data_IF_384796917559
#
_entry.id   IF_384796917559
#
_cell.length_a   1.000
_cell.length_b   1.000
_cell.length_c   1.000
_cell.angle_alpha   90.00
_cell.angle_beta   90.00
_cell.angle_gamma   90.00
#
_symmetry.space_group_name_H-M   'P 1'
#
loop_
_entity.id
_entity.type
_entity.pdbx_description
1 polymer ?
#
# COMPACT_ATOMS: atom_id res chain seq x y z
N UNK A 1 17.13 -5.37 -26.20
CA UNK A 1 16.29 -5.24 -26.39
C UNK A 1 14.78 -5.96 -25.66
N UNK A 2 15.50 -7.54 -25.44
CA UNK A 2 13.98 -8.17 -24.34
C UNK A 2 14.12 -7.64 -23.17
N UNK A 3 14.79 -6.87 -22.00
CA UNK A 3 14.56 -6.19 -21.13
C UNK A 3 13.46 -5.27 -21.46
N UNK A 4 13.64 -4.36 -22.04
CA UNK A 4 13.00 -2.97 -22.47
C UNK A 4 11.35 -3.66 -22.85
N UNK A 5 10.98 -4.61 -23.84
CA UNK A 5 10.17 -5.11 -24.13
C UNK A 5 9.31 -5.76 -22.40
N UNK A 6 9.91 -6.55 -22.00
CA UNK A 6 9.71 -7.40 -20.62
C UNK A 6 9.00 -5.89 -19.84
N UNK A 7 9.99 -4.72 -19.54
CA UNK A 7 9.43 -3.75 -18.64
C UNK A 7 8.46 -2.84 -19.43
N UNK A 8 8.01 -3.03 -20.32
CA UNK A 8 7.11 -1.94 -20.87
C UNK A 8 5.60 -2.86 -20.82
N UNK A 9 5.83 -4.28 -21.05
CA UNK A 9 4.65 -5.15 -20.99
C UNK A 9 4.66 -5.21 -19.24
N UNK A 10 5.23 -4.83 -18.65
CA UNK A 10 4.99 -4.73 -16.81
C UNK A 10 4.86 -3.89 -16.46
N UNK A 11 5.11 -2.67 -17.26
CA UNK A 11 4.43 -0.74 -17.02
C UNK A 11 2.95 -1.13 -17.61
N UNK A 12 2.72 -1.26 -18.11
CA UNK A 12 0.84 -1.61 -18.66
C UNK A 12 0.21 -2.53 -18.06
N UNK A 13 0.67 -3.67 -17.15
CA UNK A 13 0.13 -4.34 -16.33
C UNK A 13 0.04 -3.26 -15.20
N UNK A 14 0.90 -2.69 -14.95
CA UNK A 14 1.31 -1.83 -14.01
C UNK A 14 0.04 -1.20 -13.34
N UNK A 15 -0.23 0.37 -14.83
CA UNK A 15 -1.02 0.80 -15.51
C UNK A 15 -2.30 0.63 -14.62
N UNK A 16 -2.79 -0.59 -15.43
CA UNK A 16 -3.69 -1.19 -15.28
C UNK A 16 -4.45 -1.72 -14.14
N UNK A 17 -3.77 -2.00 -13.56
CA UNK A 17 -4.02 -2.32 -11.81
C UNK A 17 -4.26 -1.72 -10.93
N UNK A 18 -3.65 -0.32 -11.26
CA UNK A 18 -3.66 0.87 -10.11
C UNK A 18 -5.31 1.54 -10.97
N UNK A 19 -5.37 1.46 -12.11
CA UNK A 19 -6.60 2.30 -12.90
C UNK A 19 -7.75 1.31 -12.44
N UNK A 20 -7.51 0.37 -12.53
CA UNK A 20 -8.87 -0.66 -11.76
C UNK A 20 -9.13 -0.65 -10.27
N UNK A 21 -7.71 -0.22 -9.34
CA UNK A 21 -7.62 0.42 -8.09
C UNK A 21 -8.35 0.95 -8.10
N UNK A 22 -7.61 2.15 -8.13
CA UNK A 22 -8.30 3.85 -8.46
C UNK A 22 -9.80 3.84 -8.69
N UNK A 23 -10.34 3.16 -9.35
CA UNK A 23 -11.90 2.94 -9.76
C UNK A 23 -12.76 2.49 -8.83
N UNK A 24 -11.96 1.07 -8.13
CA UNK A 24 -12.45 0.37 -7.36
C UNK A 24 -13.00 1.59 -5.51
N UNK A 25 -11.77 1.81 -5.05
CA UNK A 25 -11.87 2.69 -4.51
C UNK A 25 -12.83 4.31 -4.88
N UNK A 26 -13.51 4.70 -5.94
CA UNK A 26 -13.82 6.28 -6.72
C UNK A 26 -12.69 6.63 -6.69
N UNK A 27 -11.69 7.03 -6.56
CA UNK A 27 -10.77 7.72 -6.84
C UNK A 27 -11.23 8.96 -8.02
N UNK A 28 -11.53 10.75 -7.49
CA UNK A 28 -12.02 11.29 -8.68
C UNK A 28 -11.67 11.85 -9.66
N UNK A 29 -9.84 11.63 -9.54
CA UNK A 29 -8.95 12.18 -10.75
C UNK A 29 -8.77 11.10 -11.71
N UNK A 30 -9.43 9.69 -11.57
CA UNK A 30 -9.11 8.82 -12.45
C UNK A 30 -8.97 9.04 -13.81
N UNK A 31 -9.69 9.65 -14.40
CA UNK A 31 -9.54 9.97 -15.70
C UNK A 31 -8.16 10.98 -16.04
N UNK A 32 -7.62 11.73 -15.62
CA UNK A 32 -6.72 12.49 -15.29
C UNK A 32 -5.38 11.76 -15.59
N UNK A 33 -5.70 11.03 -14.63
CA UNK A 33 -3.69 9.91 -13.70
C UNK A 33 -4.01 9.16 -15.33
N UNK A 34 -5.16 8.47 -16.02
CA UNK A 34 -5.06 7.91 -17.31
C UNK A 34 -4.47 8.27 -18.49
N UNK A 35 -4.83 9.61 -18.60
CA UNK A 35 -3.88 10.16 -19.53
C UNK A 35 -2.33 10.52 -19.05
N UNK A 36 -1.89 10.70 -17.77
CA UNK A 36 -0.59 10.31 -17.54
C UNK A 36 0.00 9.11 -18.15
N UNK A 37 -0.78 8.03 -17.62
CA UNK A 37 -0.44 6.62 -17.86
C UNK A 37 -0.10 6.54 -19.58
N UNK A 38 -1.07 7.38 -20.41
CA UNK A 38 -1.12 7.42 -22.12
C UNK A 38 0.03 8.08 -22.19
N UNK A 39 0.36 8.95 -21.90
CA UNK A 39 1.39 10.22 -21.96
C UNK A 39 2.61 9.43 -22.06
N UNK A 40 3.06 8.61 -20.63
CA UNK A 40 4.36 7.91 -20.27
C UNK A 40 4.26 6.98 -21.45
N UNK A 41 3.68 5.89 -21.75
CA UNK A 41 3.37 4.96 -22.47
C UNK A 41 4.12 5.79 -24.21
N UNK A 42 2.78 6.44 -24.28
CA UNK A 42 3.64 6.86 -25.70
C UNK A 42 4.96 7.53 -25.79
N UNK A 43 5.76 8.47 -24.98
CA UNK A 43 6.83 8.78 -24.76
C UNK A 43 7.60 7.86 -24.66
N UNK A 44 7.55 6.91 -23.83
CA UNK A 44 8.45 5.76 -24.06
C UNK A 44 8.43 5.01 -25.33
N UNK A 45 7.26 4.67 -26.37
CA UNK A 45 7.36 4.25 -27.15
C UNK A 45 7.95 4.87 -28.54
N UNK A 46 8.49 6.13 -28.18
CA UNK A 46 8.78 7.19 -28.93
C UNK A 46 10.18 7.24 -29.23
N UNK A 47 10.81 7.12 -27.50
CA UNK A 47 12.27 6.53 -27.27
C UNK A 47 12.49 5.83 -27.57
N UNK A 48 12.00 3.95 -27.35
CA UNK A 48 12.49 3.11 -28.24
C UNK A 48 12.73 2.71 -29.74
N UNK A 49 12.19 4.09 -30.13
CA UNK A 49 11.94 3.75 -32.09
C UNK A 49 13.42 4.71 -32.13
N UNK A 50 14.38 5.27 -31.68
CA UNK A 50 15.45 6.08 -31.51
C UNK A 50 16.63 5.24 -30.86
N UNK A 51 16.20 4.34 -30.35
CA UNK A 51 17.46 3.70 -29.46
C UNK A 51 18.50 3.14 -30.74
N UNK A 52 19.69 3.46 -31.03
CA UNK A 52 20.68 2.91 -32.09
C UNK A 52 21.53 2.66 -31.36
N UNK A 53 21.60 3.17 -30.19
CA UNK A 53 23.23 2.54 -29.72
C UNK A 53 23.07 2.23 -28.08
N UNK A 54 24.06 1.52 -27.57
CA UNK A 54 23.83 1.12 -25.86
C UNK A 54 24.12 2.34 -25.16
N UNK A 55 24.86 3.58 -25.50
CA UNK A 55 24.42 4.35 -24.66
C UNK A 55 23.08 5.38 -24.84
N UNK A 56 22.74 5.10 -25.93
CA UNK A 56 21.29 6.13 -26.02
C UNK A 56 20.41 4.97 -25.10
N UNK A 57 20.62 4.15 -24.91
CA UNK A 57 19.73 3.19 -24.41
C UNK A 57 20.03 3.11 -22.65
N UNK A 58 21.09 3.44 -22.29
CA UNK A 58 21.64 3.58 -21.13
C UNK A 58 21.04 4.97 -20.75
N UNK A 59 20.97 5.78 -21.10
CA UNK A 59 20.30 7.69 -20.98
C UNK A 59 18.52 7.39 -21.09
N UNK A 60 18.32 6.65 -22.06
CA UNK A 60 16.68 6.01 -21.93
C UNK A 60 16.32 6.01 -20.77
N UNK A 61 16.67 4.77 -20.06
CA UNK A 61 17.03 4.04 -18.84
C UNK A 61 16.59 5.06 -17.76
N UNK A 62 17.71 5.92 -17.82
CA UNK A 62 17.94 7.12 -16.56
C UNK A 62 17.02 7.63 -16.70
N UNK A 63 16.50 8.45 -18.02
CA UNK A 63 15.35 9.08 -18.27
C UNK A 63 13.95 8.63 -17.11
N UNK A 64 13.93 7.53 -17.89
CA UNK A 64 12.62 6.45 -17.91
C UNK A 64 12.28 6.66 -15.97
N UNK A 65 13.36 5.85 -15.36
CA UNK A 65 13.76 5.81 -14.09
C UNK A 65 13.86 6.84 -12.91
N UNK A 66 14.60 7.71 -13.53
CA UNK A 66 14.42 9.44 -12.79
C UNK A 66 12.94 10.18 -13.00
N UNK A 67 12.95 10.73 -14.30
CA UNK A 67 12.50 11.64 -14.75
C UNK A 67 10.54 11.30 -14.88
N UNK A 68 10.63 10.13 -15.11
CA UNK A 68 8.92 9.43 -15.17
C UNK A 68 8.56 8.74 -14.51
N UNK A 69 9.41 7.72 -13.86
CA UNK A 69 8.88 6.41 -12.77
C UNK A 69 8.81 7.03 -11.33
N UNK A 70 9.64 7.74 -11.25
CA UNK A 70 10.23 7.91 -9.57
C UNK A 70 9.30 9.85 -9.95
N UNK A 71 9.00 10.46 -10.50
CA UNK A 71 7.89 11.97 -10.56
C UNK A 71 6.58 11.28 -10.45
N UNK A 72 6.09 10.02 -11.35
CA UNK A 72 4.97 9.72 -11.27
C UNK A 72 4.63 9.29 -9.93
N UNK A 73 5.17 7.92 -9.54
CA UNK A 73 5.42 7.41 -7.98
C UNK A 73 5.28 8.95 -7.16
N UNK A 74 6.11 10.13 -7.04
CA UNK A 74 6.05 10.54 -5.70
C UNK A 74 4.52 12.02 -5.87
N UNK A 75 4.42 12.61 -7.50
CA UNK A 75 3.55 13.00 -7.84
C UNK A 75 2.01 12.61 -7.42
N UNK A 76 1.82 11.22 -8.20
CA UNK A 76 0.61 10.98 -8.93
C UNK A 76 -0.04 9.84 -7.63
N UNK A 77 0.97 8.73 -7.62
CA UNK A 77 0.70 7.63 -6.94
C UNK A 77 0.20 7.64 -5.36
N UNK A 78 1.29 8.55 -4.71
CA UNK A 78 0.82 9.01 -3.64
C UNK A 78 -0.27 9.86 -3.58
N UNK A 79 -0.90 10.24 -3.97
CA UNK A 79 -1.99 11.72 -4.00
C UNK A 79 -3.52 9.97 -4.01
N UNK A 80 -3.32 9.12 -4.64
CA UNK A 80 -4.44 8.01 -4.44
C UNK A 80 -4.37 7.16 -3.36
N UNK A 81 -2.80 7.01 -2.76
CA UNK A 81 -2.74 6.55 -1.25
C UNK A 81 -3.10 7.49 -0.08
N UNK A 82 -3.13 8.68 -0.12
CA UNK A 82 -3.83 9.83 0.84
C UNK A 82 -5.22 9.91 0.11
N UNK A 83 -5.34 9.78 -0.67
CA UNK A 83 -7.05 9.44 -0.90
C UNK A 83 -7.91 8.73 0.41
N UNK A 84 -7.10 7.33 -0.28
CA UNK A 84 -7.40 5.97 0.28
C UNK A 84 -7.34 6.53 2.12
N UNK A 85 -6.18 6.69 2.71
CA UNK A 85 -6.23 7.10 4.52
C UNK A 85 -7.36 8.50 4.57
N UNK A 86 -7.42 8.98 3.67
CA UNK A 86 -8.93 10.18 3.93
C UNK A 86 -10.37 9.78 4.41
N UNK A 87 -10.10 8.83 3.08
CA UNK A 87 -12.00 7.77 2.74
C UNK A 87 -11.79 6.91 4.07
N UNK A 88 -10.78 6.45 4.50
CA UNK A 88 -10.54 5.44 5.88
C UNK A 88 -10.96 6.25 7.18
N UNK A 89 -10.32 7.59 7.03
CA UNK A 89 -11.06 8.32 8.15
C UNK A 89 -12.07 9.33 8.14
N UNK A 90 -13.04 9.13 6.98
CA UNK A 90 -13.59 10.04 6.81
C UNK A 90 -15.49 8.69 6.46
N UNK A 91 -14.79 7.74 6.41
CA UNK A 91 -15.87 6.44 6.77
C UNK A 91 -16.25 6.11 8.19
N UNK A 92 -17.82 6.76 8.28
CA UNK A 92 -18.34 6.60 10.09
C UNK A 92 -17.29 5.22 10.50
N UNK A 93 -16.61 4.98 11.46
CA UNK A 93 -16.47 4.27 12.22
C UNK A 93 -17.76 3.39 12.80
N UNK A 94 -19.03 2.90 12.17
CA UNK A 94 -19.87 2.21 12.53
C UNK A 94 -19.29 0.83 12.82
N UNK A 95 -18.23 0.14 13.29
CA UNK A 95 -17.79 -0.35 13.94
C UNK A 95 -17.44 -0.22 15.62
N UNK A 96 -18.38 -0.32 16.39
CA UNK A 96 -18.15 -0.39 17.62
C UNK A 96 -16.89 -1.33 17.72
N UNK A 97 -15.60 -0.22 17.87
CA UNK A 97 -14.22 -0.98 18.22
C UNK A 97 -14.13 -1.73 19.98
N UNK A 98 -14.75 -2.97 19.72
CA UNK A 98 -14.44 -3.81 20.76
C UNK A 98 -13.47 -3.87 21.33
N UNK A 99 -12.69 -3.22 22.38
CA UNK A 99 -11.58 -3.49 22.74
C UNK A 99 -11.45 -4.50 23.78
N UNK A 100 -10.28 -5.63 24.05
CA UNK A 100 -10.63 -6.80 24.78
C UNK A 100 -9.35 -6.24 26.12
N UNK A 101 -9.44 -6.13 27.18
CA UNK A 101 -8.46 -5.89 28.38
C UNK A 101 -7.69 -7.39 28.37
N UNK A 102 -6.74 -7.27 28.58
CA UNK A 102 -5.82 -8.80 29.19
C UNK A 102 -5.25 -7.95 30.19
N UNK A 103 -4.66 -8.69 31.62
CA UNK A 103 -3.43 -8.32 32.16
C UNK A 103 -2.78 -9.75 32.25
N UNK A 104 -1.50 -9.65 32.90
CA UNK A 104 -0.18 -10.16 33.41
C UNK A 104 -0.35 -9.98 34.79
N UNK A 105 1.08 -10.77 35.63
CA UNK A 105 1.66 -10.61 36.94
C UNK A 105 2.21 -9.08 36.97
N UNK A 106 1.76 -8.38 35.88
CA UNK A 106 2.47 -7.22 36.49
C UNK A 106 1.51 -6.11 37.00
N UNK A 107 1.92 -5.11 38.65
CA UNK A 107 1.01 -4.76 39.62
C UNK A 107 0.41 -3.47 38.39
N UNK A 108 -0.91 -3.22 38.48
CA UNK A 108 -1.85 -2.14 37.82
C UNK A 108 -1.51 -2.17 36.38
N UNK A 109 -1.21 -3.39 35.26
CA UNK A 109 -1.08 -3.50 34.55
C UNK A 109 -1.95 -3.89 33.17
N UNK A 110 -2.59 -3.53 32.60
CA UNK A 110 -3.89 -3.75 31.45
C UNK A 110 -2.76 -3.35 30.08
N UNK A 111 -3.30 -4.50 28.71
CA UNK A 111 -2.80 -4.71 27.84
C UNK A 111 -4.47 -4.92 27.04
N UNK A 112 -4.44 -3.64 26.30
CA UNK A 112 -5.62 -3.42 25.46
C UNK A 112 -5.53 -3.82 23.98
N UNK A 113 -6.27 -4.97 23.38
CA UNK A 113 -6.51 -5.76 22.17
C UNK A 113 -7.51 -5.47 21.56
N UNK A 114 -7.03 -5.32 20.44
CA UNK A 114 -8.58 -5.45 19.40
C UNK A 114 -8.84 -6.60 19.14
N UNK A 115 -10.19 -6.52 18.30
CA UNK A 115 -11.00 -8.10 18.34
C UNK A 115 -10.09 -8.64 17.28
N UNK A 116 -8.93 -8.88 16.65
CA UNK A 116 -8.56 -9.23 15.44
C UNK A 116 -7.30 -10.38 16.77
N UNK A 117 -6.88 -9.30 17.26
CA UNK A 117 -5.77 -9.84 18.54
C UNK A 117 -6.52 -11.07 19.26
N UNK A 118 -7.84 -10.39 19.73
CA UNK A 118 -8.42 -11.01 20.82
C UNK A 118 -8.98 -12.93 20.02
N UNK A 119 -8.77 -12.60 18.82
CA UNK A 119 -9.50 -13.65 18.41
C UNK A 119 -8.07 -14.84 18.05
N UNK A 120 -7.09 -13.69 17.58
CA UNK A 120 -6.10 -14.50 17.27
C UNK A 120 -5.46 -15.49 18.72
N UNK A 121 -5.44 -15.02 19.53
CA UNK A 121 -5.12 -15.18 21.34
C UNK A 121 -6.37 -16.82 21.30
N UNK A 122 -7.59 -16.71 21.24
CA UNK A 122 -8.26 -17.45 21.41
C UNK A 122 -7.72 -18.72 20.74
N UNK A 123 -7.70 -18.56 19.19
CA UNK A 123 -7.41 -19.65 18.61
C UNK A 123 -5.88 -19.98 18.24
N UNK A 124 -4.86 -19.51 18.96
CA UNK A 124 -3.13 -20.02 19.02
C UNK A 124 -3.26 -21.04 20.31
N UNK A 125 -2.70 -21.90 20.03
CA UNK A 125 -2.01 -22.34 21.09
C UNK A 125 -0.88 -22.04 21.99
N UNK A 126 -0.23 -21.16 21.36
CA UNK A 126 0.42 -20.45 21.80
C UNK A 126 -0.08 -18.75 21.97
N UNK A 127 -0.14 -18.44 23.42
CA UNK A 127 -0.53 -17.27 24.08
C UNK A 127 0.08 -16.28 23.74
N UNK A 128 -0.19 -15.00 24.02
CA UNK A 128 0.67 -14.05 24.00
C UNK A 128 1.28 -13.56 25.20
N UNK A 129 2.30 -13.05 25.33
CA UNK A 129 3.20 -12.69 26.23
C UNK A 129 3.50 -11.27 26.51
N UNK A 130 3.30 -10.76 28.04
CA UNK A 130 3.72 -9.27 28.05
C UNK A 130 5.20 -9.07 28.02
N UNK A 131 5.31 -8.23 27.55
CA UNK A 131 6.59 -7.62 27.34
C UNK A 131 7.56 -7.48 28.25
N UNK A 132 7.01 -7.09 29.35
CA UNK A 132 7.74 -6.99 31.04
C UNK A 132 7.85 -8.19 31.66
N UNK A 133 6.88 -8.47 32.33
CA UNK A 133 6.84 -9.94 32.77
C UNK A 133 7.16 -10.91 32.12
N UNK A 134 7.01 -10.98 30.62
CA UNK A 134 7.25 -12.27 29.71
C UNK A 134 6.16 -13.52 29.99
N UNK A 135 5.35 -13.55 30.96
CA UNK A 135 4.16 -13.86 31.60
C UNK A 135 3.01 -14.00 30.44
N UNK A 136 2.39 -14.90 30.04
CA UNK A 136 1.21 -15.22 29.36
C UNK A 136 0.34 -14.19 30.17
N UNK A 137 -0.62 -13.53 28.91
CA UNK A 137 -1.58 -12.18 29.02
C UNK A 137 -2.86 -12.57 29.63
N UNK A 138 -3.58 -13.23 30.49
CA UNK A 138 -5.33 -13.45 30.68
C UNK A 138 -6.25 -12.57 29.98
N UNK A 139 -7.22 -12.96 29.58
CA UNK A 139 -8.34 -11.94 29.29
C UNK A 139 -8.82 -12.06 30.55
N UNK A 140 -9.18 -10.14 30.84
CA UNK A 140 -10.23 -9.70 32.18
C UNK A 140 -11.56 -9.50 31.60
N UNK A 141 -11.91 -7.69 30.74
CA UNK A 141 -12.88 -7.76 30.69
C UNK A 141 -12.70 -7.09 28.86
N UNK A 142 -13.69 -7.00 28.66
CA UNK A 142 -14.19 -6.42 27.09
C UNK A 142 -14.43 -4.44 27.90
N UNK A 143 -14.14 -3.78 26.93
CA UNK A 143 -14.08 -2.62 27.07
C UNK A 143 -15.05 -2.04 26.57
N UNK A 144 -16.67 -1.70 26.90
CA UNK A 144 -17.77 -1.40 26.52
C UNK A 144 -17.51 0.81 25.73
#
# INVERSE_FOLDING_TARGET
KNILIEFFDYMKTHFKDEEEYMKAIGFPQLEEHKKIHRQIVNDMAGMVKNVHSVDVLKEMIATIAKDWLLTHILQEDMRIEKYRRKAQRNSPVTQPQRFYIYTCACPGKEHKLTEAIHTFVKNSKSGIHCKECHCTIAFQHILE
#
